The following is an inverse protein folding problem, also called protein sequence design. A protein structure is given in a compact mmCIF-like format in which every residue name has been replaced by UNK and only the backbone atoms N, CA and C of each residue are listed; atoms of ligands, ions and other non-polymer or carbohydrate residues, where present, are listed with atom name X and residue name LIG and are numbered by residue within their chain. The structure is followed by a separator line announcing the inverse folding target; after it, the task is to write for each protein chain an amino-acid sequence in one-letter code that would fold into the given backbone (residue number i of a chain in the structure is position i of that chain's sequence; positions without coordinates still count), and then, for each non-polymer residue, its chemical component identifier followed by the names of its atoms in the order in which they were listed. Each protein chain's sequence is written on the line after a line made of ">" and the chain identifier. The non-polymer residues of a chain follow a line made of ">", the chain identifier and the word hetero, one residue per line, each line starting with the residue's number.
data_IF_084739945798
#
_entry.id   IF_084739945798
#
_cell.length_a   1.000
_cell.length_b   1.000
_cell.length_c   1.000
_cell.angle_alpha   90.00
_cell.angle_beta   90.00
_cell.angle_gamma   90.00
#
_symmetry.space_group_name_H-M   'P 1'
#
loop_
_entity.id
_entity.type
_entity.pdbx_description
1 polymer ?
#
# COMPACT_ATOMS: atom_id res chain seq x y z
N UNK A 1 -32.56 0.38 -7.82
CA UNK A 1 -31.35 1.30 -8.20
C UNK A 1 -30.04 0.28 -7.69
N UNK A 2 -29.62 0.13 -9.26
CA UNK A 2 -28.56 -1.31 -9.36
C UNK A 2 -26.57 -0.11 -9.01
N UNK A 3 -26.18 -1.30 -8.45
CA UNK A 3 -24.69 -0.61 -8.14
C UNK A 3 -23.74 -2.09 -8.63
N UNK A 4 -22.59 -1.36 -9.03
CA UNK A 4 -22.04 -2.21 -9.86
C UNK A 4 -20.43 -1.50 -10.08
N UNK A 5 -19.72 -3.14 -9.11
CA UNK A 5 -18.32 -2.83 -9.29
C UNK A 5 -17.24 -3.42 -10.12
N UNK A 6 -17.11 -2.37 -11.44
CA UNK A 6 -16.11 -2.91 -12.16
C UNK A 6 -14.25 -3.13 -11.69
N UNK A 7 -13.90 -4.16 -12.59
CA UNK A 7 -12.91 -4.77 -12.75
C UNK A 7 -11.89 -3.50 -13.88
N UNK A 8 -10.89 -3.42 -13.72
CA UNK A 8 -10.49 -2.71 -14.76
C UNK A 8 -9.91 -3.21 -15.99
N UNK A 9 -9.64 -4.78 -16.13
CA UNK A 9 -9.46 -5.64 -17.18
C UNK A 9 -11.10 -5.85 -17.98
N UNK A 10 -11.97 -5.21 -17.37
CA UNK A 10 -13.68 -5.20 -17.93
C UNK A 10 -14.27 -3.96 -18.63
N UNK A 11 -13.30 -2.77 -17.98
CA UNK A 11 -13.45 -1.25 -18.79
C UNK A 11 -13.61 -1.00 -20.08
N UNK A 12 -14.56 -0.31 -20.60
CA UNK A 12 -14.94 -0.13 -22.09
C UNK A 12 -13.86 1.39 -22.14
N UNK A 13 -13.13 1.71 -23.74
CA UNK A 13 -12.18 2.65 -23.87
C UNK A 13 -12.43 3.82 -23.10
N UNK A 14 -13.77 4.61 -23.12
CA UNK A 14 -14.24 5.60 -22.44
C UNK A 14 -14.14 5.85 -20.87
N UNK A 15 -13.82 4.44 -20.45
CA UNK A 15 -14.62 4.29 -18.54
C UNK A 15 -12.88 4.08 -18.48
N UNK A 16 -12.03 3.61 -19.56
CA UNK A 16 -10.27 3.53 -19.50
C UNK A 16 -9.71 5.05 -19.57
N UNK A 17 -10.01 6.16 -20.58
CA UNK A 17 -9.70 7.03 -20.37
C UNK A 17 -10.01 8.06 -19.34
N UNK A 18 -11.73 8.08 -18.76
CA UNK A 18 -11.80 8.55 -17.63
C UNK A 18 -11.14 8.31 -16.19
N UNK A 19 -10.71 6.81 -16.04
CA UNK A 19 -9.95 6.28 -15.35
C UNK A 19 -8.11 6.88 -15.33
N UNK A 20 -7.30 7.36 -16.52
CA UNK A 20 -6.26 7.66 -16.52
C UNK A 20 -6.54 8.90 -16.60
N UNK A 21 -7.42 10.01 -16.82
CA UNK A 21 -7.41 11.18 -16.55
C UNK A 21 -7.76 11.40 -14.73
N UNK A 22 -8.44 10.71 -14.26
CA UNK A 22 -8.57 10.95 -12.61
C UNK A 22 -6.69 10.46 -11.98
N UNK A 23 -6.14 9.35 -12.36
CA UNK A 23 -4.88 9.05 -11.68
C UNK A 23 -3.88 9.77 -11.80
N UNK A 24 -3.98 10.58 -13.40
CA UNK A 24 -2.38 11.29 -13.48
C UNK A 24 -3.42 12.84 -12.68
N UNK A 25 -4.08 13.40 -12.78
CA UNK A 25 -4.41 15.01 -12.63
C UNK A 25 -4.77 14.51 -10.54
N UNK A 26 -5.37 13.36 -9.80
CA UNK A 26 -5.68 13.39 -9.23
C UNK A 26 -5.01 12.22 -7.74
N UNK A 27 -4.36 11.52 -8.10
CA UNK A 27 -3.95 10.03 -7.51
C UNK A 27 -2.20 10.01 -7.86
N UNK A 28 -1.77 10.75 -9.27
CA UNK A 28 -0.22 10.45 -9.19
C UNK A 28 0.69 11.29 -8.56
N UNK A 29 -0.12 12.57 -8.41
CA UNK A 29 1.04 13.88 -7.58
C UNK A 29 0.72 13.19 -5.77
N UNK A 30 -0.29 12.55 -5.59
CA UNK A 30 0.06 12.12 -4.06
C UNK A 30 0.37 10.65 -3.44
N UNK A 31 1.23 10.00 -4.82
CA UNK A 31 1.87 8.83 -4.48
C UNK A 31 2.92 9.07 -4.06
N UNK A 32 3.27 8.33 -3.40
CA UNK A 32 5.14 8.04 -2.88
C UNK A 32 5.69 6.68 -2.81
N UNK A 33 6.05 6.01 -3.80
CA UNK A 33 6.94 4.60 -3.71
C UNK A 33 7.57 4.74 -2.80
N UNK A 34 7.66 3.15 -1.86
CA UNK A 34 9.21 3.34 -1.11
C UNK A 34 9.01 2.25 -1.29
N UNK A 35 10.59 1.50 -1.66
CA UNK A 35 11.26 0.71 -1.62
C UNK A 35 12.00 0.07 -0.36
N UNK A 36 12.10 -1.44 -0.37
CA UNK A 36 12.62 -1.97 0.82
C UNK A 36 14.04 -2.53 0.32
N UNK A 37 15.37 -1.57 0.56
CA UNK A 37 16.79 -1.71 0.29
C UNK A 37 17.38 -2.54 1.80
N UNK A 38 18.07 -2.97 1.90
CA UNK A 38 19.03 -4.25 2.83
C UNK A 38 19.84 -2.79 3.67
N UNK A 39 19.91 -1.96 3.21
CA UNK A 39 20.68 -0.88 3.83
C UNK A 39 19.81 0.28 4.61
N UNK A 40 18.67 0.00 4.42
CA UNK A 40 17.86 1.36 5.09
C UNK A 40 16.52 0.71 5.03
N UNK A 41 16.02 0.10 6.59
CA UNK A 41 14.80 -0.24 7.29
C UNK A 41 13.35 0.23 6.59
N UNK A 42 12.44 -0.36 6.61
CA UNK A 42 11.61 0.45 5.73
C UNK A 42 10.71 0.90 6.96
N UNK A 43 10.45 2.30 6.73
CA UNK A 43 9.43 3.14 7.08
C UNK A 43 8.01 2.61 7.99
N UNK A 44 7.51 2.97 9.04
CA UNK A 44 7.13 2.42 9.80
C UNK A 44 5.62 2.25 8.95
N UNK A 45 4.61 1.48 8.77
CA UNK A 45 3.38 0.94 8.08
C UNK A 45 2.31 1.33 9.23
N UNK A 46 1.67 2.38 8.84
CA UNK A 46 0.41 2.65 9.43
C UNK A 46 -0.86 1.51 9.16
N UNK A 47 -1.11 1.69 11.07
CA UNK A 47 -2.17 0.08 11.05
C UNK A 47 -3.40 0.21 10.67
N UNK A 48 -3.87 -0.66 9.66
CA UNK A 48 -5.11 -0.54 9.17
C UNK A 48 -5.24 -0.25 7.55
N UNK A 49 -3.66 0.74 7.33
CA UNK A 49 -3.66 0.83 5.61
C UNK A 49 -3.74 0.57 4.77
N UNK A 50 -4.04 0.63 3.77
CA UNK A 50 -4.69 -0.52 2.54
C UNK A 50 -2.85 0.11 1.66
N UNK A 51 -2.05 -1.08 1.21
CA UNK A 51 -1.16 -0.66 0.56
C UNK A 51 -1.25 -1.67 -0.56
N UNK A 52 -0.61 -1.11 -1.67
CA UNK A 52 0.46 -2.38 -2.62
C UNK A 52 1.36 -2.66 -2.43
N UNK A 53 1.94 -4.14 -2.46
CA UNK A 53 3.17 -4.81 -2.54
C UNK A 53 3.61 -4.75 -3.86
N UNK A 54 4.56 -4.52 -4.37
CA UNK A 54 4.96 -4.65 -5.59
C UNK A 54 6.35 -5.04 -5.55
N UNK A 55 6.49 -6.10 -6.68
CA UNK A 55 7.73 -6.84 -6.83
C UNK A 55 8.11 -6.32 -8.33
N UNK A 56 9.59 -5.81 -8.15
CA UNK A 56 10.26 -4.95 -8.79
C UNK A 56 11.58 -5.74 -9.27
N UNK A 57 12.02 -5.48 -10.72
CA UNK A 57 13.17 -5.88 -11.01
C UNK A 57 14.08 -4.92 -12.09
N UNK A 58 15.21 -4.54 -12.39
CA UNK A 58 15.71 -3.82 -13.39
C UNK A 58 15.22 -4.06 -15.06
N UNK A 59 15.21 -3.18 -15.69
CA UNK A 59 14.23 -3.49 -17.14
C UNK A 59 15.80 -4.48 -17.52
N UNK A 60 16.56 -4.69 -17.83
CA UNK A 60 17.94 -4.93 -17.92
C UNK A 60 18.70 -5.92 -16.98
N UNK A 61 18.07 -6.93 -16.30
CA UNK A 61 19.22 -6.92 -14.97
C UNK A 61 20.34 -7.17 -14.92
N UNK A 62 21.61 -6.94 -14.44
CA UNK A 62 22.78 -7.76 -14.53
C UNK A 62 22.60 -9.31 -13.60
N UNK A 63 23.30 -10.17 -14.11
CA UNK A 63 23.21 -11.83 -13.61
C UNK A 63 23.60 -11.68 -12.39
N UNK A 64 22.35 -12.36 -11.57
CA UNK A 64 21.84 -12.52 -10.47
C UNK A 64 21.00 -11.32 -9.32
N UNK A 65 20.59 -10.04 -10.18
CA UNK A 65 19.95 -9.42 -9.62
C UNK A 65 18.56 -9.62 -9.39
N UNK A 66 18.60 -9.84 -7.73
CA UNK A 66 17.23 -10.19 -7.28
C UNK A 66 16.14 -9.37 -7.45
N UNK A 67 14.82 -9.56 -7.22
CA UNK A 67 13.46 -8.94 -7.22
C UNK A 67 13.60 -8.27 -5.73
N UNK A 68 13.38 -6.60 -5.92
CA UNK A 68 13.03 -6.07 -4.93
C UNK A 68 11.60 -5.68 -4.74
N UNK A 69 11.69 -5.77 -3.28
CA UNK A 69 10.34 -4.90 -2.90
C UNK A 69 10.16 -3.61 -2.73
N UNK A 70 8.82 -3.09 -3.23
CA UNK A 70 8.36 -1.47 -2.65
C UNK A 70 7.00 -1.71 -2.54
N UNK A 71 6.32 -0.50 -2.14
CA UNK A 71 5.08 -0.41 -1.40
C UNK A 71 4.86 0.93 -1.57
N UNK A 72 3.35 0.87 -2.08
CA UNK A 72 2.97 2.20 -2.22
C UNK A 72 1.46 2.56 -1.32
N UNK A 73 2.09 2.91 -0.77
CA UNK A 73 0.16 3.41 0.50
C UNK A 73 -0.45 3.74 -0.55
N UNK A 74 -2.08 3.92 0.05
CA UNK A 74 -3.26 4.19 -0.80
C UNK A 74 -3.33 5.47 0.02
N UNK A 75 -3.26 6.70 -1.20
CA UNK A 75 -3.47 7.98 -0.46
C UNK A 75 -5.15 8.21 0.47
N UNK A 76 -5.12 8.13 1.58
CA UNK A 76 -6.47 8.24 2.49
C UNK A 76 -7.37 9.65 1.74
N UNK A 77 -6.85 10.78 1.38
CA UNK A 77 -7.53 11.87 0.68
C UNK A 77 -8.04 11.31 -0.45
N UNK A 78 -7.90 10.57 -1.28
CA UNK A 78 -8.77 10.36 -2.08
C UNK A 78 -9.58 8.70 -2.12
N UNK A 79 -10.93 9.10 -2.50
CA UNK A 79 -12.14 8.52 -2.24
C UNK A 79 -11.67 6.60 -2.86
N UNK A 80 -12.20 5.93 -2.22
CA UNK A 80 -11.70 4.56 -2.65
C UNK A 80 -12.64 4.26 -3.51
N UNK A 81 -13.72 4.56 -3.87
CA UNK A 81 -14.62 4.11 -5.35
C UNK A 81 -14.52 5.59 -6.33
N UNK A 82 -13.86 5.40 -7.44
CA UNK A 82 -13.93 6.10 -7.81
C UNK A 82 -14.82 5.67 -9.14
N UNK A 83 -15.90 6.95 -9.37
CA UNK A 83 -17.01 6.34 -9.98
C UNK A 83 -16.61 6.59 -11.42
N UNK A 84 -17.62 5.82 -12.58
CA UNK A 84 -17.52 5.66 -13.45
C UNK A 84 -18.50 5.69 -14.86
N UNK A 85 -18.48 6.19 -15.98
CA UNK A 85 -19.57 6.10 -16.54
C UNK A 85 -20.08 4.52 -17.23
N UNK A 86 -21.52 4.39 -16.95
CA UNK A 86 -21.89 3.03 -17.35
C UNK A 86 -23.83 3.43 -16.71
N UNK A 87 -24.23 1.88 -16.66
CA UNK A 87 -25.76 2.16 -16.51
C UNK A 87 -25.48 1.75 -15.04
N UNK A 88 -26.43 2.83 -14.81
CA UNK A 88 -26.68 2.80 -13.07
C UNK A 88 -25.47 3.30 -12.27
N UNK A 89 -25.26 2.54 -10.79
CA UNK A 89 -24.18 2.82 -9.92
C UNK A 89 -22.83 2.45 -10.30
N UNK A 90 -22.32 2.61 -11.36
CA UNK A 90 -20.77 2.29 -11.69
C UNK A 90 -19.63 2.85 -11.08
N UNK A 91 -18.58 1.92 -10.48
CA UNK A 91 -17.51 2.49 -9.84
C UNK A 91 -16.35 1.07 -9.72
N UNK A 92 -15.28 1.83 -9.57
CA UNK A 92 -14.02 1.45 -9.70
C UNK A 92 -12.97 1.39 -8.39
N UNK A 93 -12.33 0.43 -7.76
CA UNK A 93 -11.90 0.19 -6.74
C UNK A 93 -10.18 1.10 -6.90
N UNK A 94 -9.84 2.17 -5.88
CA UNK A 94 -8.81 2.82 -6.11
C UNK A 94 -7.33 2.25 -6.36
N UNK A 95 -7.15 1.05 -5.52
CA UNK A 95 -6.71 0.20 -5.73
C UNK A 95 -6.18 -0.39 -6.70
N UNK A 96 -7.27 -0.84 -7.68
CA UNK A 96 -6.99 -0.94 -8.92
C UNK A 96 -6.93 -0.04 -9.97
N UNK A 97 -7.34 1.38 -9.86
CA UNK A 97 -7.02 2.35 -10.45
C UNK A 97 -5.12 2.77 -10.55
N UNK A 98 -4.84 2.58 -9.32
CA UNK A 98 -3.34 2.54 -8.79
C UNK A 98 -2.36 1.28 -9.72
N UNK A 99 -3.11 0.37 -9.48
CA UNK A 99 -2.60 -1.11 -9.70
C UNK A 99 -2.18 -0.99 -11.70
N UNK A 100 -3.67 -0.87 -12.24
CA UNK A 100 -3.28 -0.64 -13.55
C UNK A 100 -2.46 0.38 -14.19
N UNK A 101 -2.05 1.41 -13.38
CA UNK A 101 -1.07 2.55 -13.94
C UNK A 101 0.34 2.81 -12.80
N UNK A 102 0.54 1.43 -12.04
CA UNK A 102 1.88 1.34 -11.22
C UNK A 102 3.45 1.21 -11.99
N UNK A 103 3.10 1.18 -12.99
CA UNK A 103 4.32 1.57 -14.10
C UNK A 103 5.28 2.64 -14.57
N UNK A 104 3.64 3.28 -14.26
CA UNK A 104 4.53 4.94 -14.01
C UNK A 104 5.34 5.39 -12.72
N UNK A 105 5.25 4.32 -11.46
CA UNK A 105 5.38 4.66 -10.48
C UNK A 105 7.47 4.26 -10.50
N UNK A 106 7.87 3.68 -11.51
CA UNK A 106 9.21 2.52 -10.97
C UNK A 106 9.33 2.53 -13.02
N UNK A 107 9.69 3.82 -13.31
CA UNK A 107 10.21 4.16 -14.42
C UNK A 107 11.63 3.34 -14.80
N UNK A 108 12.23 2.54 -15.69
CA UNK A 108 13.07 1.35 -15.77
C UNK A 108 13.20 0.27 -14.99
N UNK A 109 12.15 0.04 -14.55
CA UNK A 109 11.94 -1.41 -13.96
C UNK A 109 10.37 -1.76 -14.39
N UNK A 110 10.64 -3.20 -14.29
CA UNK A 110 9.83 -4.34 -14.89
C UNK A 110 8.95 -4.76 -13.18
N UNK A 111 7.67 -4.58 -13.57
CA UNK A 111 6.93 -4.98 -12.32
C UNK A 111 6.69 -6.36 -13.15
N UNK A 112 6.83 -7.64 -11.59
CA UNK A 112 6.51 -8.75 -11.63
C UNK A 112 5.22 -8.83 -11.31
N UNK A 113 4.81 -8.39 -9.35
CA UNK A 113 3.66 -8.37 -9.23
C UNK A 113 2.90 -6.87 -8.51
N UNK A 114 2.21 -7.25 -8.45
CA UNK A 114 1.59 -5.65 -7.62
C UNK A 114 0.01 -6.55 -6.47
N UNK A 115 0.55 -6.26 -5.83
CA UNK A 115 -1.13 -6.99 -5.26
C UNK A 115 -1.64 -6.10 -3.40
N UNK A 116 -2.70 -6.24 -3.45
CA UNK A 116 -2.95 -5.10 -1.94
C UNK A 116 -2.72 -6.07 -1.18
N UNK A 117 -2.10 -5.50 -0.25
CA UNK A 117 -2.23 -5.94 1.41
C UNK A 117 -2.65 -4.93 2.30
N UNK A 118 -2.86 -5.43 3.51
CA UNK A 118 -3.17 -4.31 4.66
C UNK A 118 -2.42 -4.94 5.99
N UNK A 119 -2.10 -4.34 7.09
CA UNK A 119 -1.33 -5.31 7.93
C UNK A 119 -2.38 -4.36 9.42
N UNK A 120 -3.33 -4.98 9.91
CA UNK A 120 -3.60 -4.57 11.59
C UNK A 120 -2.21 -4.98 12.28
N UNK A 121 -2.16 -4.08 13.35
CA UNK A 121 -1.21 -4.36 14.28
C UNK A 121 -2.09 -4.13 15.89
N UNK A 122 -1.83 -4.73 16.79
CA UNK A 122 -2.51 -4.26 18.19
C UNK A 122 -2.12 -3.25 18.66
N UNK A 123 -3.24 -2.94 19.30
CA UNK A 123 -3.42 -1.06 20.26
C UNK A 123 -3.17 -1.63 21.68
N UNK A 124 -2.71 -2.75 22.14
CA UNK A 124 -2.48 -2.89 23.14
C UNK A 124 -1.30 -2.28 23.65
N UNK A 125 -1.12 -1.02 25.00
CA UNK A 125 -0.45 -0.75 25.78
C UNK A 125 -0.15 -2.01 27.39
N UNK A 126 0.74 -2.54 26.87
CA UNK A 126 1.41 -3.03 28.41
C UNK A 126 1.94 -2.00 29.20
N UNK A 127 1.47 -1.26 30.47
CA UNK A 127 2.06 -0.36 31.33
C UNK A 127 3.08 -1.23 32.15
N UNK A 128 4.49 -0.97 31.87
CA UNK A 128 5.35 -1.00 32.71
C UNK A 128 5.49 0.61 33.34
N UNK A 129 4.84 1.08 34.68
CA UNK A 129 5.16 1.90 35.24
C UNK A 129 6.66 1.87 36.14
N UNK A 130 7.64 2.73 35.38
CA UNK A 130 8.59 2.58 36.13
C UNK A 130 8.93 4.49 36.17
N UNK A 131 8.75 4.66 37.16
CA UNK A 131 9.82 5.80 38.37
C UNK A 131 9.12 7.23 37.51
N UNK A 132 8.88 7.95 37.76
CA UNK A 132 8.59 9.93 37.76
C UNK A 132 9.53 10.47 37.51
N UNK A 133 9.52 10.39 35.87
CA UNK A 133 10.06 11.53 34.90
C UNK A 133 8.68 12.74 34.41
N UNK A 134 9.18 13.82 34.19
CA UNK A 134 8.08 14.96 33.80
C UNK A 134 7.14 14.21 32.84
N UNK A 135 5.70 14.28 33.83
CA UNK A 135 4.70 13.86 32.87
C UNK A 135 4.22 13.91 31.59
N UNK A 136 4.44 15.58 30.91
CA UNK A 136 4.41 15.75 29.96
C UNK A 136 5.90 14.80 28.57
N UNK A 137 6.44 14.43 28.73
CA UNK A 137 7.71 14.18 28.54
C UNK A 137 7.46 12.71 28.45
N UNK A 138 6.93 11.89 29.22
CA UNK A 138 6.24 10.82 29.28
C UNK A 138 5.02 10.44 28.44
N UNK A 139 4.14 11.61 28.15
CA UNK A 139 2.73 11.49 27.43
C UNK A 139 3.41 11.35 26.18
N UNK A 140 4.51 12.52 25.55
CA UNK A 140 5.01 12.15 24.81
C UNK A 140 5.49 11.07 23.91
N UNK A 141 6.49 10.61 24.65
CA UNK A 141 7.10 9.21 24.65
C UNK A 141 6.00 8.18 24.38
N UNK A 142 5.13 8.18 25.43
CA UNK A 142 3.44 7.20 25.56
C UNK A 142 2.81 6.75 23.68
N UNK A 143 3.01 8.49 22.86
CA UNK A 143 1.75 8.76 21.99
C UNK A 143 2.82 8.42 21.52
N UNK A 144 4.19 8.37 21.37
CA UNK A 144 5.23 8.08 20.32
C UNK A 144 5.08 6.35 19.99
N UNK A 145 5.09 5.87 21.35
CA UNK A 145 5.18 3.88 21.14
C UNK A 145 3.50 3.63 21.23
N UNK A 146 2.64 4.06 20.96
CA UNK A 146 0.93 4.03 20.34
C UNK A 146 1.30 3.79 19.24
N UNK A 147 1.98 3.98 18.14
CA UNK A 147 2.07 3.80 17.23
C UNK A 147 2.42 2.33 16.39
N UNK A 148 3.42 1.83 17.58
CA UNK A 148 4.16 0.98 17.44
C UNK A 148 4.05 -0.60 17.58
N UNK A 149 2.52 -0.54 18.02
CA UNK A 149 2.25 -2.49 18.44
C UNK A 149 2.67 -3.26 17.25
N UNK A 150 1.84 -4.20 17.91
CA UNK A 150 2.76 -5.48 17.06
C UNK A 150 2.08 -5.91 15.60
N UNK A 151 2.07 -6.23 14.75
CA UNK A 151 1.64 -6.65 13.20
C UNK A 151 1.11 -7.56 14.17
N UNK A 152 -0.32 -8.13 14.47
CA UNK A 152 -1.32 -9.27 14.84
C UNK A 152 -1.66 -9.97 13.71
N UNK A 153 -2.31 -9.45 12.59
CA UNK A 153 -2.62 -9.37 11.23
C UNK A 153 -2.52 -9.00 9.54
N UNK A 154 -1.95 -10.12 9.14
CA UNK A 154 -1.62 -9.68 7.53
C UNK A 154 -2.53 -10.11 6.92
N UNK A 155 -3.40 -9.20 6.31
CA UNK A 155 -4.20 -9.58 4.78
C UNK A 155 -3.85 -9.27 3.24
N UNK A 156 -4.18 -9.95 2.90
CA UNK A 156 -3.49 -10.23 1.19
C UNK A 156 -4.75 -11.30 0.47
N UNK A 157 -4.35 -10.59 -0.80
CA UNK A 157 -4.97 -11.56 -1.85
C UNK A 157 -4.57 -12.61 -2.09
N UNK A 158 -5.89 -13.23 -2.60
CA UNK A 158 -5.72 -14.95 -3.05
C UNK A 158 -4.37 -14.79 -4.12
N UNK A 159 -4.26 -14.20 -4.80
CA UNK A 159 -3.32 -13.92 -5.69
C UNK A 159 -1.90 -13.64 -5.46
N UNK A 160 -1.68 -13.36 -4.29
CA UNK A 160 -0.06 -13.15 -3.68
C UNK A 160 0.45 -14.12 -3.81
N UNK A 161 1.63 -13.99 -3.97
CA UNK A 161 3.02 -15.35 -4.25
C UNK A 161 3.40 -15.44 -2.82
N UNK A 162 4.03 -16.09 -2.13
CA UNK A 162 4.64 -16.43 -1.39
C UNK A 162 6.39 -15.44 -0.98
N UNK A 163 6.64 -15.19 -2.54
CA UNK A 163 7.57 -14.40 -1.88
C UNK A 163 7.21 -12.88 -1.53
N UNK A 164 6.09 -12.09 -2.27
CA UNK A 164 5.42 -11.31 -1.88
C UNK A 164 5.21 -10.93 -0.37
N UNK A 165 4.25 -12.17 0.03
CA UNK A 165 3.24 -12.30 1.16
C UNK A 165 4.81 -12.15 2.31
N UNK A 166 5.97 -12.87 2.09
CA UNK A 166 7.57 -13.13 2.92
C UNK A 166 7.69 -11.63 3.20
N UNK A 167 8.15 -10.51 2.19
CA UNK A 167 8.31 -9.60 2.43
C UNK A 167 7.39 -8.35 3.03
N UNK A 168 6.49 -8.63 3.00
CA UNK A 168 4.87 -7.85 3.06
C UNK A 168 4.93 -8.58 4.74
N UNK A 169 4.82 -9.84 5.23
CA UNK A 169 5.70 -9.99 6.94
C UNK A 169 6.43 -9.66 7.38
N UNK A 170 7.80 -9.60 6.86
CA UNK A 170 8.95 -8.97 7.33
C UNK A 170 8.16 -7.14 7.79
N UNK A 171 7.40 -6.82 7.16
CA UNK A 171 6.90 -5.56 6.68
C UNK A 171 6.03 -5.46 8.18
N UNK A 172 5.15 -6.24 8.48
CA UNK A 172 4.80 -6.62 9.89
C UNK A 172 5.35 -6.60 11.08
N UNK A 173 6.43 -7.25 10.85
CA UNK A 173 7.41 -8.17 11.88
C UNK A 173 8.60 -6.72 11.99
N UNK A 174 8.52 -5.76 11.70
CA UNK A 174 10.04 -4.66 11.77
C UNK A 174 9.38 -3.55 12.36
N UNK A 175 10.33 -3.38 13.61
CA UNK A 175 10.02 -2.21 14.63
C UNK A 175 10.89 -0.85 14.00
#
# INVERSE_FOLDING_TARGET
>A
MEFTLFHTANLKARQKDELREFFNERVFPVLTPLSVDPSHPFPYISNISLNLGILVVPEKPENGEEPRFARVKLPPNVPRLFPVSGDGYCFVLLEEVISAHIETLFPGMRILECQPFRITRDADIEIEEDEAGDLLKTVEQQLRQRRFGFGVRLEVTAGMTPQDGKAAAQLAGSR
#
